data_IF_717487360553
#
_entry.id   IF_717487360553
#
_cell.length_a   1.000
_cell.length_b   1.000
_cell.length_c   1.000
_cell.angle_alpha   90.00
_cell.angle_beta   90.00
_cell.angle_gamma   90.00
#
_symmetry.space_group_name_H-M   'P 1'
#
loop_
_entity.id
_entity.type
_entity.pdbx_description
1 polymer ?
#
# COMPACT_ATOMS: atom_id res chain seq x y z
N UNK A 1 18.15 -15.34 -11.25
CA UNK A 1 17.75 -15.23 -10.62
C UNK A 1 16.31 -15.29 -10.53
N UNK A 2 15.93 -16.18 -9.59
CA UNK A 2 14.46 -16.84 -10.06
C UNK A 2 13.49 -17.11 -8.72
N UNK A 3 14.09 -15.83 -7.81
CA UNK A 3 13.60 -16.31 -6.04
C UNK A 3 13.21 -14.76 -5.67
N UNK A 4 12.72 -13.87 -6.80
CA UNK A 4 12.78 -12.33 -6.23
C UNK A 4 11.22 -12.30 -6.80
N UNK A 5 10.38 -11.17 -6.30
CA UNK A 5 9.20 -10.85 -6.63
C UNK A 5 9.83 -9.21 -7.02
N UNK A 6 9.41 -8.38 -8.63
CA UNK A 6 9.77 -7.18 -8.85
C UNK A 6 8.56 -6.46 -8.04
N UNK A 7 8.75 -5.75 -7.05
CA UNK A 7 8.22 -4.66 -6.87
C UNK A 7 8.25 -3.37 -7.33
N UNK A 8 7.68 -2.76 -8.44
CA UNK A 8 7.60 -1.15 -8.83
C UNK A 8 6.74 -0.44 -8.00
N UNK A 9 7.67 0.43 -7.33
CA UNK A 9 7.09 1.27 -6.14
C UNK A 9 7.21 3.16 -6.78
N UNK A 10 5.70 3.92 -5.61
CA UNK A 10 5.60 4.63 -6.46
C UNK A 10 4.94 5.78 -5.28
N UNK A 11 5.23 7.00 -5.44
CA UNK A 11 4.93 7.97 -4.46
C UNK A 11 3.74 8.92 -4.28
N UNK A 12 3.24 9.51 -3.45
CA UNK A 12 1.76 10.42 -3.26
C UNK A 12 2.66 11.58 -3.76
N UNK A 13 3.40 12.03 -4.68
CA UNK A 13 3.94 13.23 -4.77
C UNK A 13 3.15 13.94 -6.47
N UNK A 14 2.94 12.96 -7.55
CA UNK A 14 2.23 13.01 -9.09
C UNK A 14 1.85 12.05 -9.17
N UNK A 15 1.20 12.39 -10.34
CA UNK A 15 0.64 11.25 -11.37
C UNK A 15 1.42 11.09 -12.56
N UNK A 16 2.62 11.15 -12.85
CA UNK A 16 3.77 10.58 -14.05
C UNK A 16 4.21 9.50 -13.91
N UNK A 17 3.92 8.83 -13.32
CA UNK A 17 4.20 7.00 -12.82
C UNK A 17 4.11 6.16 -14.91
N UNK A 18 3.29 6.75 -15.15
CA UNK A 18 3.20 5.84 -16.16
C UNK A 18 4.79 6.31 -16.86
N UNK A 19 5.59 7.35 -17.00
CA UNK A 19 6.86 7.47 -17.35
C UNK A 19 8.08 6.90 -16.57
N UNK A 20 7.76 6.25 -15.65
CA UNK A 20 8.41 5.05 -14.82
C UNK A 20 8.26 3.96 -15.13
N UNK A 21 6.55 3.69 -15.77
CA UNK A 21 6.73 1.61 -16.06
C UNK A 21 7.90 1.16 -16.89
N UNK A 22 8.53 0.32 -15.85
CA UNK A 22 9.24 0.16 -16.86
C UNK A 22 8.96 -1.43 -17.93
N UNK A 23 7.55 -1.87 -18.17
CA UNK A 23 6.60 -2.38 -18.85
C UNK A 23 6.10 -3.57 -18.41
N UNK A 24 5.06 -3.76 -18.52
CA UNK A 24 4.20 -4.90 -17.71
C UNK A 24 5.16 -6.61 -17.99
N UNK A 25 5.94 -6.85 -18.71
CA UNK A 25 6.45 -8.17 -18.27
C UNK A 25 8.15 -7.98 -17.16
N UNK A 26 8.18 -6.97 -16.32
CA UNK A 26 9.27 -6.56 -15.93
C UNK A 26 9.05 -6.04 -13.88
N UNK A 27 7.44 -6.38 -13.42
CA UNK A 27 6.96 -6.18 -12.23
C UNK A 27 6.23 -7.03 -11.77
N UNK A 28 5.67 -7.35 -10.83
CA UNK A 28 4.92 -8.41 -10.18
C UNK A 28 4.25 -7.74 -9.40
N UNK A 29 4.12 -6.75 -8.90
CA UNK A 29 3.72 -5.76 -7.84
C UNK A 29 3.43 -4.88 -7.59
N UNK A 30 2.93 -3.36 -7.75
CA UNK A 30 2.56 -2.21 -7.58
C UNK A 30 2.41 -2.28 -6.35
N UNK A 31 3.56 -1.15 -5.99
CA UNK A 31 3.05 -0.02 -4.63
C UNK A 31 3.33 1.10 -4.35
N UNK A 32 2.20 1.74 -3.75
CA UNK A 32 2.00 3.20 -3.61
C UNK A 32 2.54 3.45 -1.75
N UNK A 33 3.37 4.30 -2.04
CA UNK A 33 3.71 5.18 -1.09
C UNK A 33 2.77 6.45 -0.29
N UNK A 34 2.38 6.16 0.62
CA UNK A 34 1.35 6.91 1.33
C UNK A 34 2.00 8.25 2.69
N UNK A 35 2.22 9.19 2.32
CA UNK A 35 2.82 9.90 3.61
C UNK A 35 2.27 11.71 2.99
N UNK A 36 1.34 11.37 2.55
CA UNK A 36 0.66 12.79 2.60
C UNK A 36 -1.12 12.31 2.14
N UNK A 37 -1.20 12.73 0.93
CA UNK A 37 -2.81 12.71 0.85
C UNK A 37 -3.52 11.18 -0.23
N UNK A 38 -2.14 10.27 -0.13
CA UNK A 38 -2.19 8.93 -0.79
C UNK A 38 -3.72 8.30 -0.39
N UNK A 39 -4.15 8.38 0.64
CA UNK A 39 -5.56 7.26 0.91
C UNK A 39 -6.70 7.75 0.70
N UNK A 40 -6.76 9.29 -0.30
CA UNK A 40 -7.68 9.48 -1.10
C UNK A 40 -8.53 8.73 -2.26
N UNK A 41 -9.76 8.66 -2.31
CA UNK A 41 -10.30 7.19 -3.32
C UNK A 41 -9.22 7.71 -5.12
N UNK A 42 -9.30 8.82 -4.96
CA UNK A 42 -8.88 9.04 -6.62
C UNK A 42 -7.31 8.61 -6.70
N UNK A 43 -6.59 8.67 -5.52
CA UNK A 43 -5.58 7.83 -5.70
C UNK A 43 -5.42 6.36 -5.99
N UNK A 44 -6.66 5.86 -5.24
CA UNK A 44 -6.46 4.04 -5.57
C UNK A 44 -7.08 3.87 -6.68
N UNK A 45 -7.89 4.84 -7.11
CA UNK A 45 -8.18 4.55 -8.26
C UNK A 45 -7.29 4.73 -9.92
N UNK A 46 -6.27 5.39 -9.33
CA UNK A 46 -5.48 5.61 -10.49
C UNK A 46 -4.45 4.80 -10.39
N UNK A 47 -3.98 4.32 -9.12
CA UNK A 47 -3.21 2.75 -8.78
C UNK A 47 -3.77 1.99 -9.19
N UNK A 48 -5.13 1.57 -9.28
CA UNK A 48 -5.90 0.23 -9.44
C UNK A 48 -5.81 0.09 -11.25
N UNK A 49 -6.13 1.38 -11.85
CA UNK A 49 -5.88 1.60 -13.33
C UNK A 49 -4.57 1.21 -13.69
N UNK A 50 -3.33 1.34 -13.38
CA UNK A 50 -2.07 0.87 -13.68
C UNK A 50 -1.80 -0.51 -13.07
N UNK A 51 -2.15 -1.02 -11.89
CA UNK A 51 -2.00 -2.48 -11.66
C UNK A 51 -2.62 -3.43 -12.41
N UNK A 52 -3.90 -3.04 -12.97
CA UNK A 52 -4.68 -4.29 -14.12
C UNK A 52 -5.02 -5.06 -12.74
N UNK A 53 -4.52 -6.01 -13.20
CA UNK A 53 -4.99 -7.61 -12.50
C UNK A 53 -3.88 -7.58 -12.07
N UNK A 54 -2.98 -7.05 -11.36
CA UNK A 54 -1.73 -7.67 -10.98
C UNK A 54 -2.04 -6.68 -9.25
N UNK A 55 -1.46 -7.68 -8.17
CA UNK A 55 -1.57 -7.68 -7.00
C UNK A 55 -1.12 -5.51 -6.63
N UNK A 56 -1.96 -4.94 -5.77
CA UNK A 56 -1.66 -3.36 -5.53
C UNK A 56 -1.58 -3.72 -3.87
N UNK A 57 -0.59 -2.90 -3.49
CA UNK A 57 0.07 -2.81 -2.11
C UNK A 57 0.61 -1.39 -1.81
N UNK A 58 0.77 -0.85 -0.17
CA UNK A 58 1.29 0.33 0.34
C UNK A 58 2.16 -0.07 0.40
N UNK A 59 3.58 0.69 -0.14
CA UNK A 59 4.79 0.32 0.17
C UNK A 59 5.54 0.76 1.46
N UNK A 60 4.86 1.81 1.81
CA UNK A 60 5.56 2.49 2.69
C UNK A 60 4.36 3.69 3.06
N UNK A 61 3.99 3.92 4.50
CA UNK A 61 2.92 4.74 4.93
C UNK A 61 3.64 5.37 6.44
N UNK A 62 3.52 6.50 6.99
CA UNK A 62 3.44 7.23 7.87
C UNK A 62 2.27 7.20 8.65
N UNK A 63 1.32 7.33 8.21
CA UNK A 63 0.05 6.75 9.08
C UNK A 63 -0.56 5.46 8.46
N UNK A 64 -1.48 4.60 9.32
CA UNK A 64 -1.85 3.23 9.18
C UNK A 64 -3.01 3.35 8.27
N UNK A 65 -3.83 2.29 7.50
CA UNK A 65 -4.64 2.39 6.82
C UNK A 65 -5.85 2.11 7.69
N UNK A 66 -6.89 3.22 8.01
CA UNK A 66 -7.56 2.35 8.77
C UNK A 66 -8.65 1.60 8.14
N UNK A 67 -9.38 1.07 9.00
CA UNK A 67 -10.60 -0.59 8.36
C UNK A 67 -11.22 0.30 7.22
N UNK A 68 -11.93 1.92 7.69
CA UNK A 68 -12.45 2.45 6.32
C UNK A 68 -12.33 2.19 5.17
N UNK A 69 -10.89 2.79 5.28
CA UNK A 69 -9.90 3.02 3.41
C UNK A 69 -9.90 1.15 3.24
N UNK A 70 -9.49 0.34 4.23
CA UNK A 70 -9.46 -1.13 4.05
C UNK A 70 -10.46 -1.71 3.24
N UNK A 71 -11.90 -1.19 3.63
CA UNK A 71 -12.76 -1.59 3.30
C UNK A 71 -13.55 -0.87 1.63
N UNK A 72 -13.35 0.51 1.66
CA UNK A 72 -13.04 1.11 0.30
C UNK A 72 -11.80 0.64 -0.68
N UNK A 73 -11.26 0.68 -0.22
CA UNK A 73 -10.03 0.34 -1.40
C UNK A 73 -9.15 -1.17 -1.04
N UNK A 74 -10.05 -2.25 -1.30
CA UNK A 74 -9.85 -3.61 -1.00
C UNK A 74 -8.93 -4.42 -1.63
N UNK A 75 -7.70 -3.78 -2.91
CA UNK A 75 -7.05 -4.34 -3.68
C UNK A 75 -5.64 -4.27 -3.08
N UNK A 76 -5.80 -3.60 -1.70
CA UNK A 76 -4.34 -3.77 -0.86
C UNK A 76 -4.16 -4.74 -0.21
N UNK A 77 -2.96 -5.38 -0.59
CA UNK A 77 -2.17 -7.14 -0.40
C UNK A 77 -1.21 -7.30 0.72
N UNK A 78 -0.77 -5.49 0.78
CA UNK A 78 -0.23 -5.66 2.29
C UNK A 78 0.17 -4.23 2.82
N UNK A 79 0.89 -3.72 3.90
CA UNK A 79 1.13 -2.29 4.19
C UNK A 79 2.36 -2.72 4.71
N UNK A 80 3.14 -1.44 4.80
CA UNK A 80 4.57 -1.65 5.46
C UNK A 80 4.24 -0.09 6.35
N UNK A 81 4.61 -0.01 7.73
CA UNK A 81 4.09 1.57 7.94
C UNK A 81 6.42 1.77 8.44
N UNK A 82 6.56 3.35 8.05
CA UNK A 82 8.29 3.08 8.43
C UNK A 82 8.76 3.43 9.75
N UNK A 83 9.10 2.63 9.92
CA UNK A 83 9.75 2.50 11.45
C UNK A 83 9.67 3.57 12.99
N UNK A 84 9.71 4.26 13.19
CA UNK A 84 9.33 4.83 14.36
C UNK A 84 8.24 5.87 13.43
N UNK A 85 7.93 6.24 12.77
CA UNK A 85 6.73 6.74 12.49
C UNK A 85 5.13 6.20 12.86
N UNK A 86 5.00 4.56 12.54
CA UNK A 86 4.08 4.14 13.44
C UNK A 86 3.70 4.47 14.57
N UNK A 87 4.56 4.62 15.72
CA UNK A 87 3.96 5.43 16.88
C UNK A 87 4.20 6.81 17.00
N UNK A 88 4.27 7.64 16.44
CA UNK A 88 4.72 8.83 15.82
C UNK A 88 3.09 9.67 15.47
N UNK A 89 2.66 8.77 14.60
CA UNK A 89 1.54 9.40 13.27
C UNK A 89 0.51 8.57 13.52
N UNK A 90 0.08 7.78 14.39
CA UNK A 90 -0.94 6.75 15.03
C UNK A 90 -1.21 6.45 16.46
N UNK A 91 -1.99 6.38 17.04
CA UNK A 91 -2.19 6.09 18.55
C UNK A 91 -2.67 4.99 18.58
N UNK A 92 -1.96 4.49 19.75
CA UNK A 92 -2.03 2.97 20.37
C UNK A 92 -2.92 1.95 19.85
N UNK A 93 -4.73 3.38 19.89
CA UNK A 93 -5.74 2.66 19.75
C UNK A 93 -5.81 2.13 18.47
N UNK A 94 -5.77 3.32 17.37
CA UNK A 94 -5.29 2.60 15.73
C UNK A 94 -4.76 1.93 14.81
N UNK A 95 -3.60 1.70 16.14
CA UNK A 95 -2.65 0.59 15.88
C UNK A 95 -3.26 -0.80 16.19
N UNK A 96 -4.21 -0.86 17.36
CA UNK A 96 -4.67 -2.03 17.95
C UNK A 96 -5.78 -2.55 17.45
N UNK A 97 -6.50 -1.16 16.85
CA UNK A 97 -7.64 -1.83 16.35
C UNK A 97 -7.07 -1.95 14.93
N UNK A 98 -6.30 -2.00 14.01
CA UNK A 98 -6.32 -2.14 12.93
C UNK A 98 -5.69 -3.78 12.47
N UNK A 99 -4.17 -3.86 13.69
CA UNK A 99 -3.80 -5.76 14.00
C UNK A 99 -4.32 -6.68 14.49
N UNK A 100 -5.47 -6.47 15.08
CA UNK A 100 -6.78 -7.20 15.88
C UNK A 100 -7.79 -7.01 15.31
N UNK A 101 -8.32 -6.65 13.66
CA UNK A 101 -9.26 -7.07 12.37
C UNK A 101 -9.04 -7.89 12.01
N UNK A 102 -10.09 -8.47 11.40
CA UNK A 102 -10.24 -9.55 10.10
C UNK A 102 -9.64 -9.54 8.93
N UNK A 103 -9.32 -8.18 8.11
CA UNK A 103 -9.14 -7.36 7.16
C UNK A 103 -7.35 -7.58 7.25
N UNK A 104 -6.99 -8.19 8.42
CA UNK A 104 -5.69 -7.99 8.48
C UNK A 104 -5.18 -9.49 8.97
N UNK A 105 -3.88 -9.57 8.42
CA UNK A 105 -2.99 -10.96 8.53
C UNK A 105 -2.05 -10.66 8.85
N UNK A 106 -1.52 -11.10 10.79
CA UNK A 106 -0.55 -11.17 11.18
C UNK A 106 0.16 -12.36 11.18
N UNK A 107 1.66 -12.05 11.44
CA UNK A 107 2.47 -13.68 10.98
C UNK A 107 1.93 -14.65 11.92
N UNK A 108 1.36 -14.81 13.28
CA UNK A 108 0.89 -15.84 13.77
C UNK A 108 -0.41 -16.22 12.85
N UNK A 109 -1.16 -15.79 11.94
CA UNK A 109 -1.71 -16.14 11.05
C UNK A 109 -1.52 -16.53 10.02
N UNK A 110 -0.57 -16.70 9.56
CA UNK A 110 0.45 -16.91 8.05
C UNK A 110 1.15 -18.73 8.21
#
# INVERSE_FOLDING_TARGET
MDNLIWVWDMQDIDRTWAEYNPGDEYWDILCFDVYSDGYRQSWYDYAVSIAGDKPLAIGECSKLPSLAQLDSQPKYVFFMAWAELVYKRNTAAEITELYNSSRVITRDEL
#
